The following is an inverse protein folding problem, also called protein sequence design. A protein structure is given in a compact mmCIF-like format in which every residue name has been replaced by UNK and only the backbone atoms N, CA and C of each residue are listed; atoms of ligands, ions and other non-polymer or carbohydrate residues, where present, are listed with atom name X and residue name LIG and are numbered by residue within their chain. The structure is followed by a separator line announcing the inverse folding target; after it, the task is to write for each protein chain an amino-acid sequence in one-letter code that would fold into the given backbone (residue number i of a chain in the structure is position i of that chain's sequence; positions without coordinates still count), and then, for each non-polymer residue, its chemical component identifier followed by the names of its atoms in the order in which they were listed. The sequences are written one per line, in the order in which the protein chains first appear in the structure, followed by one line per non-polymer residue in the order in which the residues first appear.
data_IF_645649331502
#
_entry.id   IF_645649331502
#
_cell.length_a   1.000
_cell.length_b   1.000
_cell.length_c   1.000
_cell.angle_alpha   90.00
_cell.angle_beta   90.00
_cell.angle_gamma   90.00
#
_symmetry.space_group_name_H-M   'P 1'
#
loop_
_entity.id
_entity.type
_entity.pdbx_description
1 polymer ?
#
# COMPACT_ATOMS: atom_id res chain seq x y z
N UNK A 1 19.93 7.51 -13.82
CA UNK A 1 19.50 6.25 -12.66
C UNK A 1 19.33 6.90 -10.99
N UNK A 2 20.92 7.70 -11.34
CA UNK A 2 20.79 8.34 -9.78
C UNK A 2 19.90 8.82 -9.14
N UNK A 3 19.06 9.89 -10.08
CA UNK A 3 18.08 10.60 -9.60
C UNK A 3 16.35 10.13 -9.20
N UNK A 4 16.35 8.71 -9.17
CA UNK A 4 15.11 8.31 -8.54
C UNK A 4 15.90 7.94 -7.10
N UNK A 5 16.92 7.08 -7.00
CA UNK A 5 17.56 6.56 -6.00
C UNK A 5 17.59 7.86 -4.90
N UNK A 6 17.90 9.10 -5.01
CA UNK A 6 17.87 10.16 -4.36
C UNK A 6 16.55 11.19 -3.88
N UNK A 7 15.41 11.11 -4.95
CA UNK A 7 14.00 10.92 -4.64
C UNK A 7 13.34 10.08 -3.71
N UNK A 8 13.59 8.58 -3.84
CA UNK A 8 13.68 7.55 -2.72
C UNK A 8 14.24 7.71 -1.42
N UNK A 9 15.57 8.54 -1.36
CA UNK A 9 15.84 8.43 -0.36
C UNK A 9 16.61 7.20 0.02
N UNK A 10 16.89 6.33 -1.07
CA UNK A 10 17.41 4.81 -0.69
C UNK A 10 18.73 4.91 -0.84
N UNK A 11 19.50 4.05 0.01
CA UNK A 11 20.81 4.15 0.48
C UNK A 11 21.89 2.94 -0.11
N UNK A 12 20.42 1.59 -0.40
CA UNK A 12 21.27 0.65 -1.58
C UNK A 12 21.25 0.99 -2.86
N UNK A 13 22.19 0.15 -3.35
CA UNK A 13 22.78 -0.02 -4.76
C UNK A 13 21.46 -0.92 -5.48
N UNK A 14 20.56 -0.45 -6.39
CA UNK A 14 19.33 -1.48 -6.96
C UNK A 14 20.36 -2.20 -7.95
N UNK A 15 19.21 -3.92 -7.45
CA UNK A 15 19.76 -4.73 -8.39
C UNK A 15 19.05 -3.89 -10.07
N UNK A 16 20.08 -4.36 -10.76
CA UNK A 16 19.70 -4.03 -12.72
C UNK A 16 18.17 -5.01 -13.01
N UNK A 17 17.83 -5.82 -11.79
CA UNK A 17 16.35 -6.39 -12.20
C UNK A 17 14.95 -5.49 -11.70
N UNK A 18 15.70 -4.45 -10.61
CA UNK A 18 14.22 -4.15 -9.91
C UNK A 18 13.99 -2.88 -10.81
N UNK A 19 14.87 -2.14 -11.09
CA UNK A 19 14.59 -0.70 -12.07
C UNK A 19 13.96 -0.68 -13.17
N UNK A 20 13.11 -2.48 -14.36
CA UNK A 20 12.22 -2.52 -14.85
C UNK A 20 11.20 -2.88 -14.64
N UNK A 21 10.82 -3.21 -13.20
CA UNK A 21 10.27 -3.81 -12.36
C UNK A 21 9.36 -2.87 -12.29
N UNK A 22 10.35 -1.73 -11.35
CA UNK A 22 10.22 -0.54 -10.93
C UNK A 22 9.34 0.70 -12.30
N UNK A 23 9.77 0.31 -13.03
CA UNK A 23 9.13 0.66 -14.35
C UNK A 23 7.51 0.92 -14.55
N UNK A 24 7.39 -0.83 -14.84
CA UNK A 24 6.41 -1.37 -14.79
C UNK A 24 5.52 -1.15 -13.95
N UNK A 25 5.64 -1.47 -12.82
CA UNK A 25 4.86 -0.87 -11.96
C UNK A 25 4.44 0.76 -11.47
N UNK A 26 5.35 1.90 -11.85
CA UNK A 26 4.60 2.84 -11.88
C UNK A 26 3.69 2.89 -13.39
N UNK A 27 4.30 2.33 -14.36
CA UNK A 27 2.85 2.35 -15.63
C UNK A 27 1.63 2.00 -14.82
N UNK A 28 1.80 1.00 -14.31
CA UNK A 28 0.28 0.07 -13.54
C UNK A 28 -0.47 1.27 -12.62
N UNK A 29 0.04 1.68 -11.91
CA UNK A 29 0.45 2.68 -10.73
C UNK A 29 -0.66 4.10 -11.94
N UNK A 30 0.13 4.61 -12.78
CA UNK A 30 -0.47 5.56 -13.57
C UNK A 30 -1.14 5.24 -14.28
N UNK A 31 -1.55 3.70 -14.67
CA UNK A 31 -3.41 3.77 -15.68
C UNK A 31 -4.09 3.63 -14.50
N UNK A 32 -3.93 3.22 -13.19
CA UNK A 32 -5.18 2.68 -12.48
C UNK A 32 -5.59 3.95 -11.47
N UNK A 33 -4.64 5.43 -11.35
CA UNK A 33 -4.81 6.57 -11.48
C UNK A 33 -5.81 7.67 -12.93
N UNK A 34 -5.28 6.91 -13.72
CA UNK A 34 -5.89 7.50 -14.82
C UNK A 34 -7.88 6.62 -15.00
N UNK A 35 -7.85 5.80 -14.63
CA UNK A 35 -9.00 5.24 -14.65
C UNK A 35 -9.87 6.11 -13.12
N UNK A 36 -9.37 5.58 -12.31
CA UNK A 36 -10.11 6.78 -11.16
C UNK A 36 -10.73 7.68 -11.22
N UNK A 37 -9.94 8.67 -11.97
CA UNK A 37 -10.08 10.08 -12.82
C UNK A 37 -11.27 9.92 -13.89
N UNK A 38 -11.37 8.09 -14.33
CA UNK A 38 -12.23 8.98 -15.78
C UNK A 38 -13.33 8.45 -15.00
N UNK A 39 -13.87 7.78 -14.30
CA UNK A 39 -15.77 8.11 -13.57
C UNK A 39 -15.81 9.31 -12.99
N UNK A 40 -17.25 9.03 -13.56
CA UNK A 40 -18.25 10.80 -12.91
C UNK A 40 -19.06 10.10 -11.76
N UNK A 41 -18.90 10.69 -10.08
CA UNK A 41 -17.83 11.76 -10.05
C UNK A 41 -16.21 11.04 -9.70
N UNK A 42 -15.42 11.54 -9.88
CA UNK A 42 -14.38 10.68 -9.68
C UNK A 42 -13.67 9.36 -8.33
N UNK A 43 -13.65 8.66 -8.45
CA UNK A 43 -13.16 7.80 -7.20
C UNK A 43 -11.97 7.98 -6.53
N UNK A 44 -12.48 8.62 -5.33
CA UNK A 44 -11.20 9.37 -4.67
C UNK A 44 -10.46 7.59 -3.69
N UNK A 45 -9.61 7.65 -3.94
CA UNK A 45 -8.63 6.39 -3.78
C UNK A 45 -8.16 6.69 -1.98
N UNK A 46 -8.69 5.65 -1.03
CA UNK A 46 -8.71 5.75 0.21
C UNK A 46 -7.07 5.06 0.16
N UNK A 47 -6.33 5.69 1.22
CA UNK A 47 -4.96 5.20 1.85
C UNK A 47 -5.12 5.15 3.00
N UNK A 48 -4.48 3.78 4.11
CA UNK A 48 -4.57 4.06 5.67
C UNK A 48 -2.72 4.09 5.73
N UNK A 49 -2.90 5.08 6.26
CA UNK A 49 -1.48 5.16 6.67
C UNK A 49 -0.99 4.09 7.98
N UNK A 50 0.48 4.29 8.20
CA UNK A 50 1.20 3.47 9.22
C UNK A 50 0.64 3.71 10.45
N UNK A 51 0.80 2.68 11.55
CA UNK A 51 -0.01 2.81 12.94
C UNK A 51 -1.30 3.19 12.78
N UNK A 52 -2.21 3.38 12.29
CA UNK A 52 -3.70 4.12 12.14
C UNK A 52 -3.96 2.33 13.12
N UNK A 53 -4.93 2.86 13.57
CA UNK A 53 -6.10 1.85 14.47
C UNK A 53 -6.86 1.10 13.24
N UNK A 54 -7.05 0.20 13.50
CA UNK A 54 -7.37 -0.80 12.22
C UNK A 54 -9.00 -1.13 12.43
N UNK A 55 -9.28 -0.49 11.41
CA UNK A 55 -10.71 -0.53 11.55
C UNK A 55 -11.70 -1.70 10.36
N UNK A 56 -12.11 -2.48 11.07
CA UNK A 56 -13.32 -3.80 10.42
C UNK A 56 -14.15 -3.25 9.21
N UNK A 57 -14.47 -2.21 9.60
CA UNK A 57 -15.31 -1.57 8.61
C UNK A 57 -15.51 -1.06 7.11
N UNK A 58 -13.67 -0.76 6.81
CA UNK A 58 -13.17 -0.68 5.63
C UNK A 58 -11.49 -1.45 5.67
N UNK A 59 -11.49 -1.78 6.45
CA UNK A 59 -9.58 -2.74 6.03
C UNK A 59 -9.74 -4.12 6.38
N UNK A 60 -9.21 -4.80 5.88
CA UNK A 60 -9.08 -6.04 5.63
C UNK A 60 -7.36 -6.52 6.02
N UNK A 61 -7.61 -7.46 6.82
CA UNK A 61 -6.53 -8.50 7.30
C UNK A 61 -6.04 -9.11 6.47
N UNK A 62 -5.05 -9.60 5.48
CA UNK A 62 -4.38 -10.02 5.03
C UNK A 62 -3.46 -10.66 5.49
N UNK A 63 -3.26 -11.17 6.74
CA UNK A 63 -2.25 -11.78 7.39
C UNK A 63 -2.82 -13.11 8.40
N UNK A 64 -4.31 -12.45 8.25
CA UNK A 64 -5.67 -13.37 9.34
C UNK A 64 -5.41 -14.90 9.81
N UNK A 65 -5.08 -15.68 8.66
CA UNK A 65 -4.85 -17.19 9.24
C UNK A 65 -3.38 -17.62 9.74
N UNK A 66 -2.14 -16.62 9.68
CA UNK A 66 -1.35 -17.02 10.46
C UNK A 66 -1.19 -16.61 12.05
N UNK A 67 -1.59 -15.23 12.31
CA UNK A 67 -1.51 -14.32 13.78
C UNK A 67 -2.42 -14.56 14.39
N UNK A 68 -3.90 -15.36 13.85
CA UNK A 68 -4.72 -15.44 15.16
C UNK A 68 -4.34 -16.32 16.18
N UNK A 69 -3.43 -17.33 15.69
CA UNK A 69 -2.99 -18.21 16.98
C UNK A 69 -2.15 -17.96 17.85
N UNK A 70 -1.72 -16.74 17.79
CA UNK A 70 -0.08 -16.08 18.11
C UNK A 70 -1.17 -14.41 18.83
N UNK A 71 -1.94 -14.04 18.67
CA UNK A 71 -2.16 -12.66 19.04
C UNK A 71 -3.26 -12.49 20.40
N UNK A 72 -4.33 -13.68 20.22
CA UNK A 72 -5.51 -13.66 21.34
C UNK A 72 -5.46 -13.28 22.39
N UNK A 73 -4.39 -12.87 23.36
CA UNK A 73 -4.28 -13.06 24.33
C UNK A 73 -3.17 -11.35 25.23
N UNK A 74 -2.87 -10.74 24.43
CA UNK A 74 -2.02 -9.89 25.04
C UNK A 74 -1.89 -8.67 24.05
N UNK A 75 -2.14 -7.65 23.32
CA UNK A 75 -2.39 -6.35 22.39
C UNK A 75 -3.52 -5.64 22.39
N UNK A 76 -3.13 -4.21 22.93
CA UNK A 76 -4.05 -3.10 22.76
C UNK A 76 -4.89 -3.42 21.19
N UNK A 77 -5.37 -2.34 20.80
CA UNK A 77 -6.05 -2.14 19.39
C UNK A 77 -4.80 -2.40 18.60
N UNK A 78 -5.73 -3.25 17.60
CA UNK A 78 -5.14 -3.89 16.45
C UNK A 78 -4.75 -2.84 15.53
N UNK A 79 -3.46 -2.78 14.94
CA UNK A 79 -2.64 -1.25 14.39
C UNK A 79 -2.29 -1.30 12.74
N UNK A 80 -2.66 -0.93 12.23
CA UNK A 80 -1.79 -1.14 10.63
C UNK A 80 -0.92 -0.93 10.67
N UNK A 81 -0.07 -1.90 9.84
CA UNK A 81 1.44 -2.05 10.21
C UNK A 81 1.93 -1.75 8.35
N UNK A 82 0.93 -2.24 7.31
CA UNK A 82 1.14 -1.67 5.74
C UNK A 82 0.08 -1.90 5.24
N UNK A 83 -0.53 -0.83 4.19
CA UNK A 83 -1.48 -1.14 3.11
C UNK A 83 -1.20 -1.55 2.20
N UNK A 84 -1.77 -3.15 2.18
CA UNK A 84 -1.11 -3.94 0.91
C UNK A 84 -2.17 -3.34 -0.25
N UNK A 85 -2.93 -3.26 -0.07
CA UNK A 85 -4.19 -3.02 -1.26
C UNK A 85 -4.88 -1.45 -1.11
N UNK A 86 -4.93 -0.35 -1.95
CA UNK A 86 -5.95 0.90 -1.41
C UNK A 86 -7.41 0.64 -1.84
N UNK A 87 -7.97 1.00 -1.08
CA UNK A 87 -9.53 1.22 -1.37
C UNK A 87 -9.98 2.40 -1.82
N UNK A 88 -11.11 2.19 -2.10
CA UNK A 88 -12.20 3.74 -2.73
C UNK A 88 -12.66 4.08 -1.92
N UNK A 89 -13.10 5.47 -1.89
CA UNK A 89 -14.60 5.80 -1.51
C UNK A 89 -15.85 6.14 -2.44
N UNK A 90 -16.72 5.15 -1.78
CA UNK A 90 -17.85 5.26 -2.92
C UNK A 90 -18.90 6.44 -2.52
#
# INVERSE_FOLDING_TARGET
MSLIITTLKWTRPWSEQMLPAFFVAAKCVWLLHLLSFSLKPALGILRVEENREFESSYMEDMGAERDRQRSSKSRGPARVKVMMMPGFYV
#
